data_IF_699094828686
#
_entry.id   IF_699094828686
#
_cell.length_a   1.000
_cell.length_b   1.000
_cell.length_c   1.000
_cell.angle_alpha   90.00
_cell.angle_beta   90.00
_cell.angle_gamma   90.00
#
_symmetry.space_group_name_H-M   'P 1'
#
loop_
_entity.id
_entity.type
_entity.pdbx_description
1 polymer ?
#
# COMPACT_ATOMS: atom_id res chain seq x y z
N UNK A 1 4.79 -11.36 -12.24
CA UNK A 1 4.14 -10.93 -12.23
C UNK A 1 4.25 -9.59 -11.34
N UNK A 2 4.43 -8.80 -11.45
CA UNK A 2 3.64 -7.88 -10.48
C UNK A 2 2.69 -7.27 -10.36
N UNK A 3 1.73 -7.97 -9.61
CA UNK A 3 0.17 -7.30 -9.56
C UNK A 3 -0.40 -6.61 -8.63
N UNK A 4 0.30 -5.84 -8.35
CA UNK A 4 -0.36 -4.56 -7.19
C UNK A 4 0.50 -3.09 -8.02
N UNK A 5 -0.08 -2.20 -7.81
CA UNK A 5 0.65 -1.02 -8.18
C UNK A 5 0.83 0.08 -7.39
N UNK A 6 0.21 -0.25 -5.68
CA UNK A 6 0.34 0.73 -4.61
C UNK A 6 1.84 1.60 -4.16
N UNK A 7 3.02 1.44 -4.73
CA UNK A 7 4.13 2.37 -4.88
C UNK A 7 3.79 3.27 -6.08
N UNK A 8 3.24 3.05 -6.91
CA UNK A 8 3.47 3.50 -8.17
C UNK A 8 1.88 4.87 -7.82
N UNK A 9 0.66 4.38 -7.27
CA UNK A 9 -0.21 5.40 -6.59
C UNK A 9 0.26 6.38 -5.77
N UNK A 10 1.42 5.65 -4.76
CA UNK A 10 1.84 6.83 -3.49
C UNK A 10 2.52 7.73 -4.64
N UNK A 11 3.59 7.39 -5.10
CA UNK A 11 4.19 8.18 -5.60
C UNK A 11 3.86 9.32 -6.59
N UNK A 12 2.63 9.07 -7.67
CA UNK A 12 1.84 9.79 -8.07
C UNK A 12 1.07 10.89 -7.50
N UNK A 13 0.45 10.24 -5.79
CA UNK A 13 -0.32 10.93 -4.92
C UNK A 13 0.78 12.14 -3.93
N UNK A 14 1.90 11.92 -4.15
CA UNK A 14 3.15 12.30 -3.48
C UNK A 14 2.87 12.03 -1.92
N UNK A 15 2.32 10.52 -1.38
CA UNK A 15 1.91 9.92 -0.20
C UNK A 15 2.88 9.27 0.21
N UNK A 16 3.46 9.46 1.33
CA UNK A 16 4.51 8.89 2.02
C UNK A 16 3.99 7.19 2.64
N UNK A 17 4.66 6.16 2.37
CA UNK A 17 4.62 4.38 2.71
C UNK A 17 4.21 5.22 4.37
N UNK A 18 4.97 5.70 5.63
CA UNK A 18 4.46 6.06 6.71
C UNK A 18 3.14 6.55 6.76
N UNK A 19 2.80 7.11 5.45
CA UNK A 19 1.07 7.83 5.73
C UNK A 19 0.32 6.62 5.63
N UNK A 20 0.55 5.53 4.71
CA UNK A 20 -0.39 4.59 4.64
C UNK A 20 -0.51 3.77 5.60
N UNK A 21 0.53 3.44 6.44
CA UNK A 21 0.85 2.43 7.52
C UNK A 21 0.06 2.98 8.31
N UNK A 22 -0.37 4.59 8.56
CA UNK A 22 -0.94 4.61 9.57
C UNK A 22 -2.35 4.82 9.45
N UNK A 23 -2.75 4.81 8.22
CA UNK A 23 -4.20 4.85 7.86
C UNK A 23 -4.57 3.08 7.91
N UNK A 24 -3.62 2.87 7.27
CA UNK A 24 -3.77 1.05 7.86
C UNK A 24 -3.88 0.46 8.86
N UNK A 25 -3.63 0.61 9.86
CA UNK A 25 -2.58 0.23 11.33
C UNK A 25 -2.30 -1.02 10.95
N UNK A 26 -0.91 -0.52 9.97
CA UNK A 26 0.13 -1.08 10.12
C UNK A 26 1.57 -1.37 10.52
N UNK A 27 2.23 -1.77 10.02
CA UNK A 27 4.02 -1.60 10.28
C UNK A 27 3.89 -1.01 8.99
N UNK A 28 5.12 0.37 9.19
CA UNK A 28 5.65 0.18 7.76
C UNK A 28 6.68 -0.67 7.19
N UNK A 29 7.09 -1.55 7.88
CA UNK A 29 7.56 -2.99 7.26
C UNK A 29 6.40 -3.80 5.77
N UNK A 30 5.26 -3.92 6.89
CA UNK A 30 4.09 -4.40 5.66
C UNK A 30 3.96 -3.52 4.91
N UNK A 31 3.71 -2.24 4.83
CA UNK A 31 3.35 -1.50 4.10
C UNK A 31 4.36 -1.38 2.72
N UNK A 32 5.62 -1.31 3.11
CA UNK A 32 6.72 -1.29 2.37
C UNK A 32 7.07 -2.83 1.95
N UNK A 33 6.73 -3.66 1.82
CA UNK A 33 6.04 -5.48 1.49
C UNK A 33 5.11 -4.89 0.64
N UNK A 34 4.32 -4.48 0.89
CA UNK A 34 3.24 -4.80 -0.42
C UNK A 34 3.87 -3.83 -1.31
N UNK A 35 4.23 -2.89 -0.83
CA UNK A 35 3.99 -1.70 -2.01
C UNK A 35 5.84 -2.33 -2.90
N UNK A 36 6.52 -3.34 -2.31
CA UNK A 36 7.79 -3.70 -3.28
C UNK A 36 7.10 -5.17 -3.86
N UNK A 37 6.24 -5.29 -3.61
CA UNK A 37 5.38 -6.46 -4.16
C UNK A 37 5.94 -7.85 -3.54
N UNK A 38 6.78 -7.48 -2.75
CA UNK A 38 7.28 -8.96 -1.73
C UNK A 38 6.42 -9.87 -1.29
N UNK A 39 5.59 -9.19 -0.74
CA UNK A 39 4.07 -9.90 -0.04
C UNK A 39 3.34 -9.00 -0.85
N UNK A 40 1.67 -10.20 -1.17
CA UNK A 40 0.48 -9.07 -1.76
C UNK A 40 -0.37 -9.35 -0.52
N UNK A 41 -0.90 -8.19 -0.63
CA UNK A 41 -2.04 -7.40 0.29
C UNK A 41 -3.10 -8.61 0.19
N UNK A 42 -3.75 -9.67 0.92
CA UNK A 42 -5.68 -10.10 0.96
C UNK A 42 -6.68 -8.64 -0.02
N UNK A 43 -7.25 -9.48 -0.38
CA UNK A 43 -8.35 -8.72 -1.16
C UNK A 43 -8.87 -7.72 -0.26
N UNK A 44 -9.34 -7.72 0.86
CA UNK A 44 -9.55 -7.08 1.75
C UNK A 44 -8.43 -5.87 2.44
N UNK A 45 -7.48 -5.92 2.33
CA UNK A 45 -6.51 -5.05 2.64
C UNK A 45 -6.22 -4.19 1.44
N UNK A 46 -6.05 -4.97 -0.02
CA UNK A 46 -6.18 -4.07 -1.31
C UNK A 46 -7.12 -3.15 -1.50
N UNK A 47 -8.88 -3.87 -1.06
CA UNK A 47 -9.47 -2.84 -1.13
C UNK A 47 -9.85 -1.49 -0.55
N UNK A 48 -9.20 -1.76 0.90
CA UNK A 48 -8.77 -1.07 1.98
C UNK A 48 -7.78 0.19 1.15
N UNK A 49 -6.60 -0.16 1.03
CA UNK A 49 -5.73 0.59 0.20
C UNK A 49 -6.57 1.72 -0.71
N UNK A 50 -7.04 0.70 -1.64
CA UNK A 50 -7.71 1.78 -2.92
C UNK A 50 -8.93 2.91 -2.52
N UNK A 51 -9.51 2.28 -1.47
CA UNK A 51 -10.79 3.33 -1.08
C UNK A 51 -9.64 4.53 -0.40
N UNK A 52 -8.76 4.28 0.58
CA UNK A 52 -7.61 5.41 1.36
C UNK A 52 -6.93 6.04 0.14
N UNK A 53 -6.57 5.20 -1.15
CA UNK A 53 -6.08 5.99 -2.12
C UNK A 53 -7.01 6.35 -3.10
N UNK A 54 -8.51 6.61 -3.07
CA UNK A 54 -8.73 7.32 -3.74
C UNK A 54 -8.72 8.45 -4.06
#
# INVERSE_FOLDING_TARGET
MKLNRIKTVLSEKGISQTWLAKQLDKSFSMVNAYACNRIQPNLETLQLIAEILQ
#
